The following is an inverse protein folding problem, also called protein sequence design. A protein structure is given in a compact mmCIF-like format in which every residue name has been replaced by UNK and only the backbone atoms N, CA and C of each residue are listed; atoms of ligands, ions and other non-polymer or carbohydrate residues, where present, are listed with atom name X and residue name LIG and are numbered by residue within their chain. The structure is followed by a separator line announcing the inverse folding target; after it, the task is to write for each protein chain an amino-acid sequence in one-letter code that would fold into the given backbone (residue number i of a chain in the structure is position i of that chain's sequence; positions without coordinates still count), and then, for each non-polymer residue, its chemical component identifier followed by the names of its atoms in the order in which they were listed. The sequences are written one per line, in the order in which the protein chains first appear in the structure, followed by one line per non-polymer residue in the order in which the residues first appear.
data_IF_349712556600
#
_entry.id   IF_349712556600
#
_cell.length_a   1.000
_cell.length_b   1.000
_cell.length_c   1.000
_cell.angle_alpha   90.00
_cell.angle_beta   90.00
_cell.angle_gamma   90.00
#
_symmetry.space_group_name_H-M   'P 1'
#
loop_
_entity.id
_entity.type
_entity.pdbx_description
1 polymer ?
#
# COMPACT_ATOMS: atom_id res chain seq x y z
N UNK A 1 -13.53 -5.96 -11.36
CA UNK A 1 -12.49 -7.02 -11.41
C UNK A 1 -11.34 -6.22 -10.87
N UNK A 2 -11.16 -5.08 -11.30
CA UNK A 2 -10.40 -4.06 -11.07
C UNK A 2 -10.24 -3.78 -9.63
N UNK A 3 -11.26 -3.40 -8.83
CA UNK A 3 -10.83 -3.21 -7.25
C UNK A 3 -10.57 -4.38 -6.23
N UNK A 4 -11.00 -5.73 -6.65
CA UNK A 4 -10.31 -6.84 -5.80
C UNK A 4 -8.32 -7.03 -6.94
N UNK A 5 -7.96 -6.69 -7.56
CA UNK A 5 -7.04 -6.56 -8.02
C UNK A 5 -6.07 -5.46 -7.29
N UNK A 6 -6.16 -4.54 -7.03
CA UNK A 6 -5.94 -3.07 -6.02
C UNK A 6 -5.67 -3.41 -5.37
N UNK A 7 -7.35 -3.81 -4.07
CA UNK A 7 -7.07 -4.82 -2.90
C UNK A 7 -6.31 -5.59 -2.45
N UNK A 8 -6.02 -6.22 -3.88
CA UNK A 8 -4.42 -7.18 -3.28
C UNK A 8 -3.03 -6.73 -3.46
N UNK A 9 -2.88 -5.98 -4.19
CA UNK A 9 -1.70 -5.42 -4.35
C UNK A 9 -1.48 -4.18 -3.49
N UNK A 10 -2.91 -3.27 -2.62
CA UNK A 10 -2.45 -3.25 -1.11
C UNK A 10 -2.14 -4.14 0.20
N UNK A 11 -2.66 -5.32 0.06
CA UNK A 11 -2.49 -6.49 1.08
C UNK A 11 -0.81 -7.00 0.58
N UNK A 12 -0.65 -7.16 -0.48
CA UNK A 12 1.34 -7.60 -0.59
C UNK A 12 2.15 -6.45 -0.51
N UNK A 13 1.84 -5.51 -0.69
CA UNK A 13 2.58 -3.97 -0.59
C UNK A 13 2.74 -3.63 0.77
N UNK A 14 1.94 -3.93 1.74
CA UNK A 14 1.50 -3.70 3.04
C UNK A 14 2.15 -4.84 3.75
N UNK A 15 2.51 -5.99 3.74
CA UNK A 15 3.28 -7.20 3.81
C UNK A 15 4.72 -6.89 3.78
N UNK A 16 4.83 -6.69 2.12
CA UNK A 16 6.60 -6.27 1.80
C UNK A 16 7.19 -4.97 2.64
N UNK A 17 6.03 -3.76 3.54
CA UNK A 17 6.71 -2.64 3.79
C UNK A 17 6.91 -3.33 5.31
N UNK A 18 6.11 -4.35 5.58
CA UNK A 18 6.28 -4.84 7.51
C UNK A 18 7.43 -5.56 7.51
N UNK A 19 7.69 -6.40 6.46
CA UNK A 19 9.01 -7.57 6.06
C UNK A 19 10.02 -6.43 6.43
N UNK A 20 10.09 -5.38 5.59
CA UNK A 20 11.31 -4.22 5.68
C UNK A 20 11.25 -3.52 7.03
N UNK A 21 10.09 -3.43 7.50
CA UNK A 21 10.45 -2.91 8.83
C UNK A 21 10.99 -3.62 9.58
N UNK A 22 10.52 -5.10 9.62
CA UNK A 22 10.91 -5.98 10.78
C UNK A 22 12.67 -5.64 10.51
N UNK A 23 12.98 -5.73 9.42
CA UNK A 23 14.54 -5.84 9.44
C UNK A 23 15.50 -4.47 8.83
N UNK A 24 14.59 -3.56 8.74
CA UNK A 24 15.60 -2.33 8.45
C UNK A 24 14.73 -1.24 9.50
N UNK A 25 14.10 -1.28 10.23
CA UNK A 25 13.13 -0.25 10.85
C UNK A 25 11.77 0.40 10.06
N UNK A 26 11.21 1.20 11.10
CA UNK A 26 9.99 1.78 10.24
C UNK A 26 10.64 2.83 9.76
N UNK A 27 11.42 3.51 10.05
CA UNK A 27 12.39 4.88 9.79
C UNK A 27 12.98 4.75 9.14
N UNK A 28 13.67 3.58 8.46
CA UNK A 28 14.25 3.10 7.50
C UNK A 28 14.02 4.32 6.01
N UNK A 29 14.52 4.49 5.13
CA UNK A 29 14.53 5.22 4.03
C UNK A 29 13.44 4.32 3.04
N UNK A 30 14.22 2.99 3.03
CA UNK A 30 13.06 1.73 2.56
C UNK A 30 11.94 1.85 3.03
N UNK A 31 11.65 1.46 4.50
CA UNK A 31 10.57 1.46 4.52
C UNK A 31 9.66 2.55 4.18
N UNK A 32 9.87 3.33 4.88
CA UNK A 32 9.67 5.05 4.46
C UNK A 32 8.64 5.41 3.15
N UNK A 33 9.70 4.94 2.12
CA UNK A 33 9.59 4.68 0.45
C UNK A 33 8.41 3.71 -0.19
N UNK A 34 8.37 2.51 0.96
CA UNK A 34 7.36 1.59 0.69
C UNK A 34 6.25 2.06 1.57
N UNK A 35 5.94 2.64 2.73
CA UNK A 35 4.76 3.40 2.84
C UNK A 35 4.58 4.22 2.37
N UNK A 36 5.05 5.23 1.53
CA UNK A 36 4.35 5.96 0.42
C UNK A 36 3.77 5.53 -0.72
N UNK A 37 4.13 4.38 -0.79
CA UNK A 37 4.00 3.63 -2.21
C UNK A 37 2.71 2.56 -1.67
N UNK A 38 2.96 2.39 -0.62
CA UNK A 38 0.83 2.00 0.20
C UNK A 38 0.17 3.09 0.24
N UNK A 39 0.10 3.97 0.33
CA UNK A 39 -0.92 5.13 0.73
C UNK A 39 -0.94 5.55 -0.68
N UNK A 40 -0.56 5.61 -1.81
CA UNK A 40 -0.36 5.84 -3.51
C UNK A 40 -1.85 4.97 -4.26
N UNK A 41 -1.43 3.62 -3.22
CA UNK A 41 -2.55 2.70 -3.68
C UNK A 41 -3.45 2.41 -3.18
N UNK A 42 -3.90 3.10 -1.62
CA UNK A 42 -4.80 2.87 -1.14
C UNK A 42 -5.90 4.27 -1.26
N UNK A 43 -4.89 5.63 -1.53
CA UNK A 43 -5.74 6.55 -2.37
C UNK A 43 -5.97 6.09 -3.73
N UNK A 44 -5.66 5.62 -4.51
CA UNK A 44 -6.03 5.17 -5.77
C UNK A 44 -7.37 4.21 -5.43
N UNK A 45 -7.46 3.24 -4.55
CA UNK A 45 -8.68 2.45 -4.27
C UNK A 45 -9.63 3.45 -3.48
N UNK A 46 -9.87 4.19 -2.88
CA UNK A 46 -10.41 5.06 -2.09
C UNK A 46 -11.49 6.03 -3.61
N UNK A 47 -10.32 6.75 -4.73
CA UNK A 47 -11.07 7.11 -5.01
C UNK A 47 -11.88 6.15 -6.30
N UNK A 48 -11.42 5.24 -6.67
CA UNK A 48 -12.04 3.96 -7.39
C UNK A 48 -13.83 3.79 -6.59
N UNK A 49 -13.46 3.85 -4.71
CA UNK A 49 -15.07 3.74 -4.52
C UNK A 49 -15.78 5.06 -4.06
N UNK A 50 -14.94 6.20 -4.17
CA UNK A 50 -16.01 7.46 -3.67
C UNK A 50 -16.99 7.50 -5.28
N UNK A 51 -16.12 7.28 -6.44
CA UNK A 51 -16.71 7.51 -8.20
C UNK A 51 -18.28 6.68 -7.93
N UNK A 52 -18.28 5.98 -6.79
CA UNK A 52 -19.70 5.46 -7.18
C UNK A 52 -20.91 5.73 -6.16
N UNK A 53 -20.99 6.99 -5.99
CA UNK A 53 -22.01 8.09 -5.28
C UNK A 53 -22.51 9.05 -6.28
#
# INVERSE_FOLDING_TARGET
MQKKLLLEQIRQKRENMLKTAAYSGFNSQQTLERSQELDRLIIKYQRLNKDNY
#
